data_IF_751633130844
#
_entry.id   IF_751633130844
#
_cell.length_a   1.000
_cell.length_b   1.000
_cell.length_c   1.000
_cell.angle_alpha   90.00
_cell.angle_beta   90.00
_cell.angle_gamma   90.00
#
_symmetry.space_group_name_H-M   'P 1'
#
loop_
_entity.id
_entity.type
_entity.pdbx_description
1 polymer ?
#
# COMPACT_ATOMS: atom_id res chain seq x y z
N UNK A 1 5.48 7.56 -28.55
CA UNK A 1 4.59 5.94 -27.70
C UNK A 1 5.27 5.96 -26.49
N UNK A 2 4.41 6.62 -25.17
CA UNK A 2 4.94 6.48 -24.27
C UNK A 2 4.22 6.47 -23.26
N UNK A 3 2.70 4.81 -22.75
CA UNK A 3 1.64 5.21 -22.20
C UNK A 3 1.82 3.39 -21.44
N UNK A 4 2.57 2.74 -21.42
CA UNK A 4 2.84 1.95 -20.65
C UNK A 4 3.23 1.79 -18.89
N UNK A 5 2.97 3.23 -18.78
CA UNK A 5 3.74 3.65 -17.24
C UNK A 5 2.64 3.60 -16.32
N UNK A 6 1.52 3.61 -16.94
CA UNK A 6 0.24 4.17 -16.08
C UNK A 6 -0.54 2.73 -15.25
N UNK A 7 -0.07 1.74 -15.84
CA UNK A 7 -0.49 0.02 -14.90
C UNK A 7 0.71 -1.03 -14.75
N UNK A 8 -0.05 -1.81 -14.37
CA UNK A 8 0.30 -3.03 -13.42
C UNK A 8 0.00 -4.20 -13.58
N UNK A 9 0.42 -5.37 -13.90
CA UNK A 9 0.30 -6.78 -13.74
C UNK A 9 0.31 -7.30 -12.56
N UNK A 10 -0.98 -7.75 -11.98
CA UNK A 10 -1.76 -8.50 -10.66
C UNK A 10 -1.93 -9.61 -11.01
N UNK A 11 -1.57 -10.41 -10.25
CA UNK A 11 -2.00 -11.96 -10.33
C UNK A 11 -2.68 -12.12 -9.37
N UNK A 12 -3.86 -12.89 -9.65
CA UNK A 12 -5.29 -13.21 -9.03
C UNK A 12 -5.27 -14.91 -8.74
N UNK A 13 -5.28 -15.48 -7.82
CA UNK A 13 -6.08 -16.47 -7.58
C UNK A 13 -7.18 -16.67 -8.58
N UNK A 14 -8.18 -17.76 -9.09
CA UNK A 14 -9.65 -17.62 -9.36
C UNK A 14 -10.52 -17.48 -8.14
N UNK A 15 -10.24 -18.14 -6.66
CA UNK A 15 -11.06 -17.33 -5.55
C UNK A 15 -10.81 -15.46 -5.69
N UNK A 16 -9.99 -15.12 -5.38
CA UNK A 16 -9.67 -13.86 -5.62
C UNK A 16 -10.72 -13.10 -6.68
N UNK A 17 -10.56 -13.60 -7.59
CA UNK A 17 -11.33 -12.71 -9.01
C UNK A 17 -12.52 -13.04 -8.62
N UNK A 18 -13.41 -14.44 -8.35
CA UNK A 18 -14.70 -14.04 -7.88
C UNK A 18 -14.89 -13.55 -6.58
N UNK A 19 -13.94 -13.19 -5.32
CA UNK A 19 -14.85 -11.79 -5.02
C UNK A 19 -14.09 -10.62 -5.14
N UNK A 20 -13.61 -10.61 -6.70
CA UNK A 20 -13.33 -8.93 -7.10
C UNK A 20 -15.01 -8.80 -7.86
N UNK A 21 -15.42 -9.84 -8.55
CA UNK A 21 -16.99 -9.90 -8.82
C UNK A 21 -18.27 -9.27 -8.22
N UNK A 22 -17.59 -9.92 -7.23
CA UNK A 22 -18.94 -9.55 -5.73
C UNK A 22 -18.93 -8.33 -5.40
N UNK A 23 -17.41 -7.45 -5.90
CA UNK A 23 -17.50 -6.07 -4.85
C UNK A 23 -17.57 -5.32 -5.79
N UNK A 24 -16.67 -5.72 -7.09
CA UNK A 24 -17.12 -4.89 -8.40
C UNK A 24 -17.86 -5.10 -9.36
N UNK A 25 -19.14 -3.95 -8.71
CA UNK A 25 -20.34 -3.80 -9.42
C UNK A 25 -20.23 -3.39 -11.22
N UNK A 26 -21.43 -3.03 -11.75
CA UNK A 26 -21.34 -3.08 -13.60
C UNK A 26 -22.01 -1.91 -13.37
N UNK A 27 -22.81 -1.47 -12.46
CA UNK A 27 -23.94 0.01 -12.47
C UNK A 27 -23.63 0.82 -12.49
N UNK A 28 -23.83 1.32 -13.98
CA UNK A 28 -23.62 2.80 -13.37
C UNK A 28 -24.60 3.66 -12.88
N UNK A 29 -26.06 3.21 -12.53
CA UNK A 29 -27.49 4.00 -11.92
C UNK A 29 -26.80 4.11 -10.06
N UNK A 30 -26.08 3.22 -9.63
CA UNK A 30 -25.62 2.96 -8.28
C UNK A 30 -24.84 4.50 -8.04
N UNK A 31 -24.08 5.43 -9.18
CA UNK A 31 -23.23 6.43 -8.70
C UNK A 31 -23.83 7.15 -8.15
N UNK A 32 -25.32 7.52 -7.35
CA UNK A 32 -25.74 8.87 -7.22
C UNK A 32 -25.84 8.27 -5.42
N UNK A 33 -24.65 8.89 -4.84
CA UNK A 33 -24.14 9.72 -3.36
C UNK A 33 -22.50 9.59 -3.09
N UNK A 34 -21.74 8.50 -3.87
CA UNK A 34 -20.24 7.93 -3.56
C UNK A 34 -19.86 8.83 -4.17
N UNK A 35 -18.36 9.35 -3.39
CA UNK A 35 -17.63 10.88 -3.26
C UNK A 35 -16.06 10.30 -4.58
N UNK A 36 -15.86 8.38 -4.36
CA UNK A 36 -15.19 8.04 -4.69
C UNK A 36 -16.10 7.01 -5.85
N UNK A 37 -15.14 6.44 -6.84
CA UNK A 37 -15.49 5.63 -8.04
C UNK A 37 -16.14 4.16 -7.48
N UNK A 38 -17.14 3.70 -7.05
CA UNK A 38 -17.06 2.85 -6.72
C UNK A 38 -17.92 1.33 -7.86
N UNK A 39 -17.72 1.75 -9.18
CA UNK A 39 -17.92 0.96 -10.35
C UNK A 39 -17.14 1.90 -10.73
N UNK A 40 -16.84 0.48 -12.46
CA UNK A 40 -15.83 0.20 -13.12
C UNK A 40 -16.12 -0.44 -14.10
N UNK A 41 -17.14 -0.06 -15.10
CA UNK A 41 -17.74 -1.01 -16.27
C UNK A 41 -16.61 -2.23 -17.04
N UNK A 42 -15.59 -1.33 -16.98
CA UNK A 42 -14.33 -2.03 -17.82
C UNK A 42 -13.43 -2.80 -17.03
N UNK A 43 -13.59 -2.57 -15.94
CA UNK A 43 -12.60 -3.37 -14.80
C UNK A 43 -13.54 -5.14 -14.63
N UNK A 44 -14.99 -4.68 -14.62
CA UNK A 44 -16.12 -5.33 -14.50
C UNK A 44 -15.41 -6.37 -15.72
N UNK A 45 -15.68 -5.91 -17.28
CA UNK A 45 -15.98 -6.61 -17.81
C UNK A 45 -14.64 -7.45 -17.95
N UNK A 46 -13.28 -7.19 -17.54
CA UNK A 46 -12.17 -7.85 -17.64
C UNK A 46 -12.50 -8.79 -16.38
N UNK A 47 -12.73 -8.46 -15.35
CA UNK A 47 -12.79 -9.54 -14.18
C UNK A 47 -13.83 -11.05 -14.97
N UNK A 48 -14.64 -10.59 -15.60
CA UNK A 48 -15.41 -11.75 -16.22
C UNK A 48 -15.09 -12.29 -17.30
N UNK A 49 -14.05 -11.88 -18.11
CA UNK A 49 -13.38 -12.39 -18.87
C UNK A 49 -12.49 -13.12 -18.08
N UNK A 50 -11.56 -12.62 -16.88
CA UNK A 50 -10.62 -13.69 -16.77
C UNK A 50 -11.37 -14.57 -15.75
N UNK A 51 -12.34 -15.14 -15.07
CA UNK A 51 -13.36 -16.20 -14.60
C UNK A 51 -13.22 -16.98 -15.83
N UNK A 52 -14.32 -16.57 -16.59
CA UNK A 52 -14.30 -17.70 -18.02
C UNK A 52 -13.09 -18.31 -18.65
N UNK A 53 -12.01 -17.26 -18.68
CA UNK A 53 -10.90 -17.87 -19.10
C UNK A 53 -10.20 -18.73 -18.50
N UNK A 54 -10.06 -18.37 -16.70
CA UNK A 54 -9.69 -19.60 -16.09
C UNK A 54 -10.46 -20.93 -15.96
N UNK A 55 -11.84 -21.05 -15.87
CA UNK A 55 -12.97 -22.07 -16.53
C UNK A 55 -12.69 -22.57 -17.34
N UNK A 56 -12.72 -21.76 -18.41
CA UNK A 56 -12.62 -22.65 -20.03
C UNK A 56 -11.05 -23.66 -19.98
N UNK A 57 -10.00 -22.83 -19.52
CA UNK A 57 -8.32 -23.34 -19.35
C UNK A 57 -7.81 -24.18 -18.27
N UNK A 58 -8.60 -23.98 -17.10
CA UNK A 58 -8.47 -24.91 -15.68
C UNK A 58 -7.11 -24.37 -15.61
N UNK A 59 -7.68 -23.12 -15.26
CA UNK A 59 -6.14 -21.93 -14.46
C UNK A 59 -6.41 -21.73 -13.25
N UNK A 60 -5.97 -21.88 -12.17
CA UNK A 60 -5.92 -21.67 -10.90
C UNK A 60 -5.54 -20.34 -10.47
N UNK A 61 -5.10 -19.37 -11.40
CA UNK A 61 -4.73 -17.97 -11.71
C UNK A 61 -5.04 -17.00 -12.67
N UNK A 62 -5.03 -15.99 -12.58
CA UNK A 62 -4.89 -14.87 -13.54
C UNK A 62 -4.47 -13.92 -13.62
N UNK A 63 -3.84 -13.36 -14.48
CA UNK A 63 -3.01 -12.01 -14.03
C UNK A 63 -3.82 -10.85 -14.95
N UNK A 64 -4.15 -9.61 -14.13
CA UNK A 64 -5.22 -8.69 -14.56
C UNK A 64 -3.94 -7.34 -14.53
N UNK A 65 -4.29 -6.52 -15.46
CA UNK A 65 -3.18 -5.51 -15.94
C UNK A 65 -4.53 -4.02 -15.45
N UNK A 66 -3.96 -4.22 -13.99
CA UNK A 66 -4.51 -2.72 -13.51
C UNK A 66 -4.07 -1.53 -13.77
N UNK A 67 -4.84 -0.60 -14.01
CA UNK A 67 -4.41 1.20 -14.18
C UNK A 67 -4.24 1.33 -12.58
N UNK A 68 -3.69 2.68 -12.24
CA UNK A 68 -4.18 3.19 -10.82
C UNK A 68 -5.44 3.25 -10.75
N UNK A 69 -6.55 3.68 -11.54
CA UNK A 69 -7.78 3.62 -11.04
C UNK A 69 -8.14 2.23 -10.72
N UNK A 70 -8.12 1.49 -11.95
CA UNK A 70 -8.64 0.30 -10.87
C UNK A 70 -8.07 -0.16 -10.03
N UNK A 71 -6.96 -0.32 -9.38
CA UNK A 71 -6.53 -0.20 -8.31
C UNK A 71 -7.09 -0.07 -6.92
N UNK A 72 -7.39 1.55 -7.42
CA UNK A 72 -8.21 2.17 -6.20
C UNK A 72 -9.38 1.99 -6.01
N UNK A 73 -9.94 1.73 -7.12
CA UNK A 73 -11.64 1.04 -7.02
C UNK A 73 -11.49 -0.32 -6.36
N UNK A 74 -10.93 -1.09 -6.79
CA UNK A 74 -10.06 -2.64 -5.95
C UNK A 74 -10.43 -2.35 -4.56
N UNK A 75 -9.49 -1.20 -3.89
CA UNK A 75 -8.89 -0.57 -2.60
C UNK A 75 -10.28 -0.39 -1.89
N UNK A 76 -10.73 0.21 -2.81
CA UNK A 76 -11.94 1.37 -1.95
C UNK A 76 -13.26 0.58 -1.82
N UNK A 77 -13.12 -0.59 -2.65
CA UNK A 77 -14.36 -2.20 -2.30
C UNK A 77 -13.75 -3.25 -1.46
N UNK A 78 -12.67 -3.48 -1.71
CA UNK A 78 -12.14 -5.04 -0.99
C UNK A 78 -11.86 -4.22 0.53
N UNK A 79 -12.73 -5.19 1.40
CA UNK A 79 -12.80 -5.16 3.25
C UNK A 79 -11.12 -5.63 3.63
N UNK A 80 -10.65 -6.05 4.74
CA UNK A 80 -9.66 -6.68 5.25
C UNK A 80 -10.14 -7.77 5.52
N UNK A 81 -11.18 -7.96 6.16
CA UNK A 81 -12.34 -8.64 6.99
C UNK A 81 -13.03 -9.29 6.07
N UNK A 82 -13.48 -8.99 4.95
CA UNK A 82 -13.59 -9.97 4.26
C UNK A 82 -12.68 -11.44 4.01
N UNK A 83 -13.69 -12.79 3.68
CA UNK A 83 -13.78 -14.20 3.42
C UNK A 83 -14.53 -14.37 2.31
N UNK A 84 -13.96 -15.47 1.16
CA UNK A 84 -15.05 -15.95 0.76
C UNK A 84 -14.93 -17.67 1.14
N UNK A 85 -15.92 -18.16 0.89
CA UNK A 85 -15.85 -19.73 0.64
C UNK A 85 -15.07 -20.73 -0.01
N UNK A 86 -14.69 -20.11 -1.02
CA UNK A 86 -13.63 -20.14 -2.05
C UNK A 86 -11.98 -20.24 -1.50
N UNK A 87 -12.33 -19.68 0.06
CA UNK A 87 -10.74 -19.08 0.48
C UNK A 87 -9.89 -18.05 -0.06
N UNK A 88 -10.98 -17.18 -0.58
CA UNK A 88 -10.22 -15.75 -0.84
C UNK A 88 -10.12 -14.98 0.52
N UNK A 89 -9.05 -14.01 0.59
CA UNK A 89 -9.05 -13.30 1.99
C UNK A 89 -8.54 -12.11 1.29
N UNK A 90 -9.65 -11.26 1.89
CA UNK A 90 -9.53 -9.38 1.02
C UNK A 90 -8.06 -9.05 1.33
N UNK A 91 -7.48 -9.55 2.49
CA UNK A 91 -6.24 -8.84 3.00
C UNK A 91 -4.91 -9.28 2.46
N UNK A 92 -4.95 -10.43 1.31
CA UNK A 92 -4.39 -11.00 0.67
C UNK A 92 -4.55 -9.66 -1.17
N UNK A 93 -5.55 -9.91 -0.94
CA UNK A 93 -5.99 -8.99 -2.02
C UNK A 93 -5.33 -7.20 -1.94
N UNK A 94 -5.68 -7.16 -0.40
CA UNK A 94 -4.92 -5.52 -0.51
C UNK A 94 -3.63 -5.29 -0.57
N UNK A 95 -2.66 -6.38 0.06
CA UNK A 95 -1.51 -6.84 0.13
C UNK A 95 -0.80 -6.75 -1.54
N UNK A 96 -1.51 -7.24 -2.33
CA UNK A 96 -1.06 -6.79 -3.91
C UNK A 96 -1.39 -5.78 -4.47
N UNK A 97 -1.97 -5.28 -4.06
CA UNK A 97 -2.35 -3.62 -4.37
C UNK A 97 -1.64 -2.74 -4.33
N UNK A 98 -1.56 -3.09 -2.38
CA UNK A 98 -0.69 -2.13 -2.25
C UNK A 98 1.03 -2.65 -2.89
N UNK A 99 1.65 -3.83 -2.98
CA UNK A 99 2.60 -3.37 -4.05
C UNK A 99 2.75 -2.91 -5.59
N UNK A 100 1.53 -3.53 -5.84
CA UNK A 100 1.59 -2.98 -7.74
C UNK A 100 1.33 -1.53 -7.35
N UNK A 101 0.56 -0.50 -6.22
CA UNK A 101 0.62 0.74 -6.08
C UNK A 101 2.21 1.59 -6.08
N UNK A 102 2.69 0.73 -4.97
CA UNK A 102 4.29 1.25 -4.52
C UNK A 102 5.20 0.95 -6.15
N UNK A 103 4.71 0.27 -6.64
CA UNK A 103 5.58 -0.37 -8.12
C UNK A 103 4.98 0.85 -9.00
N UNK A 104 3.84 1.36 -9.10
CA UNK A 104 3.61 2.76 -9.96
C UNK A 104 4.06 3.74 -9.19
N UNK A 105 4.48 4.24 -8.17
CA UNK A 105 4.60 5.09 -7.77
C UNK A 105 6.36 5.33 -7.88
N UNK A 106 7.05 4.11 -7.51
CA UNK A 106 8.23 4.21 -7.05
C UNK A 106 9.27 3.01 -8.35
N UNK A 107 8.40 3.17 -9.28
CA UNK A 107 8.95 2.05 -9.91
C UNK A 107 9.08 0.49 -9.48
N UNK A 108 9.62 -0.69 -10.71
CA UNK A 108 9.53 -2.22 -10.53
C UNK A 108 11.11 -2.21 -9.35
N UNK A 109 10.76 -2.69 -8.07
CA UNK A 109 11.65 -3.29 -7.36
C UNK A 109 12.27 -4.53 -8.33
N UNK A 110 13.29 -4.17 -9.22
CA UNK A 110 13.88 -5.41 -9.64
C UNK A 110 14.17 -6.18 -8.33
N UNK A 111 14.41 -7.09 -8.34
CA UNK A 111 14.27 -8.86 -7.11
C UNK A 111 15.38 -8.45 -6.34
N UNK A 112 15.51 -8.47 -5.25
CA UNK A 112 16.00 -8.98 -4.23
C UNK A 112 16.88 -7.39 -4.26
N UNK A 113 16.45 -5.96 -2.96
CA UNK A 113 16.69 -5.69 -1.83
C UNK A 113 16.02 -5.62 -0.85
N UNK A 114 17.39 -6.21 0.07
CA UNK A 114 16.89 -6.35 1.51
C UNK A 114 15.85 -5.73 2.21
N UNK A 115 15.06 -6.55 3.36
CA UNK A 115 13.85 -5.90 4.10
C UNK A 115 14.64 -4.30 4.74
N UNK A 116 14.59 -2.75 3.82
CA UNK A 116 14.73 -2.39 4.62
C UNK A 116 13.61 -1.28 5.26
N UNK A 117 13.79 -1.33 6.24
CA UNK A 117 12.85 -0.63 7.41
C UNK A 117 12.30 0.43 6.83
N UNK A 118 10.94 0.63 7.24
CA UNK A 118 10.52 2.40 6.64
C UNK A 118 11.29 3.72 6.80
N UNK A 119 12.12 3.58 7.62
CA UNK A 119 12.82 5.00 8.21
C UNK A 119 14.45 5.33 7.01
N UNK A 120 14.84 3.71 6.60
CA UNK A 120 15.91 3.58 5.82
C UNK A 120 15.63 4.23 3.79
N UNK A 121 14.69 3.45 3.84
CA UNK A 121 13.71 4.38 2.48
C UNK A 121 13.96 5.38 1.94
N UNK A 122 13.71 6.55 3.40
CA UNK A 122 13.50 7.89 3.69
C UNK A 122 14.50 8.45 3.42
N UNK A 123 15.46 8.15 4.32
CA UNK A 123 17.04 8.66 4.43
C UNK A 123 17.59 8.70 3.19
N UNK A 124 17.81 7.46 2.29
CA UNK A 124 18.42 7.56 1.32
C UNK A 124 18.01 8.62 0.22
N UNK A 125 17.15 9.75 0.06
CA UNK A 125 16.73 10.93 -0.19
C UNK A 125 18.13 12.06 -0.21
N UNK A 126 18.61 11.75 0.67
CA UNK A 126 19.30 13.07 1.22
C UNK A 126 21.08 13.07 1.04
N UNK A 127 21.77 11.34 0.19
CA UNK A 127 23.01 11.83 0.46
C UNK A 127 23.34 11.37 -1.53
N UNK A 128 23.52 12.97 -2.11
CA UNK A 128 24.04 12.91 -3.67
C UNK A 128 25.45 12.64 -2.99
N UNK A 129 26.53 11.95 -3.62
CA UNK A 129 27.75 11.57 -2.95
C UNK A 129 29.09 12.52 -3.48
N UNK A 130 29.33 13.35 -2.63
CA UNK A 130 30.94 13.47 -2.98
C UNK A 130 31.86 12.58 -2.48
N UNK A 131 32.54 12.06 -3.01
CA UNK A 131 33.91 11.38 -2.83
C UNK A 131 34.94 12.62 -2.72
N UNK A 132 35.72 12.51 -1.57
CA UNK A 132 36.91 12.79 -1.45
C UNK A 132 37.91 12.01 -0.42
N UNK A 133 38.70 11.03 -0.93
CA UNK A 133 39.93 10.83 -0.66
C UNK A 133 40.01 11.05 1.16
N UNK A 134 40.61 9.65 1.78
CA UNK A 134 41.63 9.13 2.96
C UNK A 134 42.24 10.64 3.43
N UNK A 135 41.98 10.22 4.99
CA UNK A 135 43.27 10.91 5.87
C UNK A 135 42.97 9.74 7.55
N UNK A 136 44.00 9.33 7.75
CA UNK A 136 44.10 8.25 8.55
C UNK A 136 43.71 8.70 10.40
N UNK A 137 44.19 8.03 11.25
CA UNK A 137 43.23 7.91 11.87
C UNK A 137 44.54 9.09 13.04
N UNK A 138 43.99 9.78 13.44
CA UNK A 138 44.53 10.37 15.27
C UNK A 138 43.87 10.57 16.33
N UNK A 139 44.62 10.16 17.59
CA UNK A 139 44.05 9.84 18.98
C UNK A 139 44.64 11.41 19.94
N UNK A 140 43.34 10.88 20.52
CA UNK A 140 43.59 12.12 22.08
C UNK A 140 42.78 13.13 22.13
N UNK A 141 42.06 13.58 23.41
CA UNK A 141 42.24 13.22 24.53
C UNK A 141 41.04 13.84 25.53
N UNK A 142 40.57 13.33 26.62
CA UNK A 142 39.43 13.90 27.84
C UNK A 142 39.06 14.91 28.28
N UNK A 143 37.98 15.32 28.49
CA UNK A 143 37.40 16.38 29.40
C UNK A 143 36.02 16.02 30.23
N UNK A 144 35.80 15.07 30.99
CA UNK A 144 34.47 15.38 31.67
C UNK A 144 34.21 16.05 32.98
N UNK A 145 33.56 16.21 33.81
CA UNK A 145 32.28 16.48 33.52
C UNK A 145 31.58 17.73 34.48
N UNK A 146 30.04 18.65 34.63
CA UNK A 146 29.61 19.29 35.31
C UNK A 146 28.41 18.78 35.28
N UNK A 147 27.45 18.32 35.95
CA UNK A 147 26.15 18.30 36.48
C UNK A 147 26.05 19.53 37.80
N UNK A 148 25.03 19.95 38.30
CA UNK A 148 24.35 19.49 39.20
C UNK A 148 22.51 19.84 38.96
N UNK A 149 22.12 19.01 39.41
CA UNK A 149 20.11 19.18 39.78
C UNK A 149 19.79 19.84 40.38
N UNK A 150 18.36 20.00 41.61
CA UNK A 150 17.48 19.92 40.51
C UNK A 150 15.92 21.35 41.64
N UNK A 151 15.02 21.49 41.39
CA UNK A 151 13.78 21.92 41.91
C UNK A 151 12.68 22.59 41.49
N UNK A 152 11.31 22.51 41.38
CA UNK A 152 10.86 21.98 42.48
C UNK A 152 8.97 21.89 41.80
N UNK A 153 8.33 20.75 42.58
CA UNK A 153 6.94 20.11 42.62
C UNK A 153 6.23 21.21 42.73
N UNK A 154 4.78 21.12 43.33
CA UNK A 154 3.86 20.46 42.32
C UNK A 154 1.95 21.14 42.41
N UNK A 155 1.11 20.78 41.71
CA UNK A 155 -0.26 20.23 42.35
C UNK A 155 -0.89 22.09 42.09
N UNK A 156 -2.54 22.02 41.93
CA UNK A 156 -3.32 21.08 42.21
C UNK A 156 -4.66 20.80 41.10
N UNK A 157 -4.97 19.83 40.55
CA UNK A 157 -6.69 20.23 40.26
C UNK A 157 -7.83 20.19 41.36
N UNK A 158 -8.68 20.54 41.46
CA UNK A 158 -10.00 19.85 40.61
C UNK A 158 -11.15 21.02 40.42
N UNK A 159 -12.16 21.13 39.39
CA UNK A 159 -13.16 19.89 39.34
C UNK A 159 -14.23 21.12 38.34
N UNK A 160 -15.37 20.28 38.34
CA UNK A 160 -16.25 20.56 36.77
C UNK A 160 -17.34 21.37 37.74
N UNK A 161 -17.47 22.20 37.09
CA UNK A 161 -19.21 23.16 36.69
C UNK A 161 -20.47 22.62 35.81
N UNK A 162 -21.73 22.34 36.98
CA UNK A 162 -22.46 22.03 36.47
C UNK A 162 -23.77 23.61 36.17
N UNK A 163 -24.47 23.25 35.49
CA UNK A 163 -26.01 23.98 34.91
C UNK A 163 -25.69 25.61 34.66
N UNK A 164 -25.72 25.88 33.48
CA UNK A 164 -26.89 26.61 33.04
C UNK A 164 -27.57 26.66 31.71
#
# INVERSE_FOLDING_TARGET
MEALQDSRPVSFTLAEIWMLHDVIRHDEDAICKKAWPSVSTQLNGEISLAILACEDNSLEAYTLVLTKGDILVIDANVRRDMKTPEGAAGKAILLKLFKARYELIYGAIAEGREDLTYRQALDRKNFEPKEVEDAEPSDSSDDDPKTPSPSKNPEIYPGPDPDI
#
